data_IF_740413283334
#
_entry.id   IF_740413283334
#
_cell.length_a   1.000
_cell.length_b   1.000
_cell.length_c   1.000
_cell.angle_alpha   90.00
_cell.angle_beta   90.00
_cell.angle_gamma   90.00
#
_symmetry.space_group_name_H-M   'P 1'
#
loop_
_entity.id
_entity.type
_entity.pdbx_description
1 polymer ?
#
# COMPACT_ATOMS: atom_id res chain seq x y z
N UNK A 1 5.06 -2.77 14.10
CA UNK A 1 4.07 -4.30 13.83
C UNK A 1 3.06 -4.13 13.22
N UNK A 2 3.16 -4.45 12.16
CA UNK A 2 1.28 -5.15 12.07
C UNK A 2 0.75 -5.63 12.37
N UNK A 3 -0.56 -4.88 13.08
CA UNK A 3 -1.83 -4.95 13.33
C UNK A 3 -2.43 -6.69 12.78
N UNK A 4 -2.74 -7.40 13.52
CA UNK A 4 -2.90 -8.72 12.46
C UNK A 4 -4.58 -8.40 12.06
N UNK A 5 -4.46 -8.61 10.55
CA UNK A 5 -5.69 -9.10 9.86
C UNK A 5 -6.58 -9.37 10.48
N UNK A 6 -8.13 -9.47 9.87
CA UNK A 6 -9.32 -10.33 9.84
C UNK A 6 -8.84 -11.02 8.34
N UNK A 7 -9.81 -12.03 8.79
CA UNK A 7 -10.25 -12.78 7.21
C UNK A 7 -11.42 -11.97 6.17
N UNK A 8 -12.09 -11.13 7.04
CA UNK A 8 -12.54 -10.31 6.15
C UNK A 8 -11.63 -9.14 5.50
N UNK A 9 -10.69 -8.78 6.06
CA UNK A 9 -9.94 -7.77 5.49
C UNK A 9 -8.59 -8.13 4.87
N UNK A 10 -8.40 -9.37 4.96
CA UNK A 10 -7.52 -10.13 3.89
C UNK A 10 -7.90 -10.89 2.55
N UNK A 11 -9.77 -11.01 2.54
CA UNK A 11 -9.98 -11.02 1.61
C UNK A 11 -10.16 -9.53 1.15
N UNK A 12 -10.42 -8.29 1.50
CA UNK A 12 -10.52 -7.20 0.77
C UNK A 12 -9.32 -6.62 0.20
N UNK A 13 -8.10 -7.06 1.17
CA UNK A 13 -7.01 -6.42 0.50
C UNK A 13 -6.57 -7.70 -1.20
N UNK A 14 -6.76 -8.70 -1.34
CA UNK A 14 -6.50 -9.19 -2.11
C UNK A 14 -7.61 -8.53 -3.54
N UNK A 15 -8.52 -7.94 -3.46
CA UNK A 15 -8.76 -7.31 -4.31
C UNK A 15 -8.96 -5.57 -4.07
N UNK A 16 -7.95 -5.48 -3.13
CA UNK A 16 -7.96 -4.14 -3.19
C UNK A 16 -7.07 -3.26 -4.51
N UNK A 17 -7.64 -1.89 -4.86
CA UNK A 17 -6.97 -1.18 -5.48
C UNK A 17 -6.16 0.24 -4.87
N UNK A 18 -5.45 0.30 -5.87
CA UNK A 18 -4.66 2.28 -5.42
C UNK A 18 -5.39 3.20 -5.90
N UNK A 19 -6.05 4.28 -5.37
CA UNK A 19 -5.50 5.60 -5.40
C UNK A 19 -4.69 6.26 -5.93
N UNK A 20 -4.29 6.42 -7.38
CA UNK A 20 -3.24 6.95 -7.76
C UNK A 20 -2.95 8.64 -7.40
N UNK A 21 -4.49 9.31 -6.97
CA UNK A 21 -4.07 10.78 -6.53
C UNK A 21 -3.66 10.94 -5.22
N UNK A 22 -3.57 10.25 -4.46
CA UNK A 22 -2.90 9.96 -2.73
C UNK A 22 -1.79 9.33 -2.44
N UNK A 23 -1.13 8.95 -4.07
CA UNK A 23 0.54 7.90 -3.87
C UNK A 23 1.20 9.67 -3.99
N UNK A 24 2.25 9.24 -3.64
CA UNK A 24 3.32 10.38 -3.42
C UNK A 24 4.21 9.73 -4.36
N UNK A 25 4.55 10.56 -5.32
CA UNK A 25 5.59 10.03 -6.46
C UNK A 25 6.99 10.87 -6.69
N UNK A 26 6.90 12.21 -5.86
CA UNK A 26 8.05 13.14 -6.17
C UNK A 26 9.22 12.79 -5.73
N UNK A 27 9.33 11.59 -5.18
CA UNK A 27 10.81 10.84 -5.45
C UNK A 27 11.17 10.42 -6.53
N UNK A 28 11.94 10.36 -7.52
CA UNK A 28 12.43 10.05 -8.45
C UNK A 28 12.84 8.91 -8.24
N UNK A 29 12.03 7.78 -8.94
CA UNK A 29 12.34 6.17 -8.64
C UNK A 29 11.65 5.67 -7.43
N UNK A 30 10.81 6.45 -6.76
CA UNK A 30 10.18 5.83 -5.68
C UNK A 30 8.79 6.02 -5.71
N UNK A 31 7.84 5.32 -4.83
CA UNK A 31 6.26 5.65 -5.51
C UNK A 31 6.22 5.56 -3.57
N UNK A 32 5.34 6.26 -2.65
CA UNK A 32 5.10 5.65 -1.94
C UNK A 32 3.29 5.79 -1.34
N UNK A 33 3.32 4.28 -1.14
CA UNK A 33 1.60 3.99 -1.61
C UNK A 33 1.21 4.26 0.14
N UNK A 34 0.88 5.71 1.17
CA UNK A 34 0.26 5.60 2.38
C UNK A 34 -0.91 4.43 2.81
N UNK A 35 -1.31 3.95 3.16
CA UNK A 35 -2.62 3.46 3.90
C UNK A 35 -4.08 4.06 3.44
N UNK A 36 -3.85 5.45 3.03
CA UNK A 36 -5.25 6.21 3.15
C UNK A 36 -5.51 5.92 1.32
N UNK A 37 -4.15 5.62 0.65
CA UNK A 37 -4.15 5.60 -1.41
C UNK A 37 -4.89 4.12 -1.29
N UNK A 38 -5.26 2.89 -0.24
CA UNK A 38 -5.98 1.88 -0.77
C UNK A 38 -7.18 1.87 -0.43
N UNK A 39 -7.74 1.34 -1.60
CA UNK A 39 -9.12 1.40 -1.64
C UNK A 39 -9.71 -0.02 -1.99
N UNK A 40 -10.79 -0.32 -0.55
CA UNK A 40 -11.01 -1.48 -0.16
C UNK A 40 -12.43 -1.70 0.28
N UNK A 41 -13.07 -2.87 -0.26
CA UNK A 41 -14.31 -2.81 0.59
C UNK A 41 -14.74 -2.60 2.31
N UNK A 42 -13.22 -2.85 2.72
CA UNK A 42 -13.16 -2.40 4.08
C UNK A 42 -12.06 -1.12 4.19
N UNK A 43 -12.47 -0.56 5.42
CA UNK A 43 -10.81 0.32 5.76
C UNK A 43 -9.80 -0.26 6.68
N UNK A 44 -8.64 -0.08 6.42
CA UNK A 44 -7.63 -0.11 6.97
C UNK A 44 -6.88 1.00 7.42
N UNK A 45 -5.86 0.85 8.66
CA UNK A 45 -5.38 1.84 9.54
C UNK A 45 -3.78 1.52 9.19
N UNK A 46 -3.26 2.35 9.21
CA UNK A 46 -1.42 2.73 9.38
C UNK A 46 -1.22 1.75 9.77
N UNK A 47 -1.72 1.20 11.02
CA UNK A 47 -0.82 0.28 11.81
C UNK A 47 -1.41 -1.25 11.07
N UNK A 48 -2.25 -1.42 10.64
CA UNK A 48 -2.67 -2.79 9.29
C UNK A 48 -1.49 -3.08 8.85
N UNK A 49 -1.49 -1.81 7.29
CA UNK A 49 -0.63 -2.13 6.40
C UNK A 49 0.80 -1.09 6.36
N UNK A 50 0.88 -0.80 7.25
CA UNK A 50 1.87 0.46 7.12
C UNK A 50 2.31 1.16 5.84
N UNK A 51 3.26 1.78 6.39
CA UNK A 51 3.88 2.71 4.98
C UNK A 51 4.15 1.62 4.14
N UNK A 52 4.10 1.60 2.69
CA UNK A 52 4.66 0.90 1.48
C UNK A 52 5.23 1.79 0.69
N UNK A 53 6.58 1.12 0.48
CA UNK A 53 7.78 2.42 -0.76
C UNK A 53 7.73 1.94 -1.45
N UNK A 54 7.26 1.40 -2.53
CA UNK A 54 7.59 1.06 -3.98
C UNK A 54 8.81 1.87 -4.23
N UNK A 55 10.00 0.96 -4.61
CA UNK A 55 11.27 1.43 -4.92
C UNK A 55 11.35 0.66 -6.54
N UNK A 56 11.44 1.60 -7.64
CA UNK A 56 11.78 1.03 -9.05
C UNK A 56 12.85 1.05 -9.09
N UNK A 57 13.51 -0.60 -9.44
CA UNK A 57 15.05 -0.82 -9.39
C UNK A 57 14.88 -1.71 -11.02
N UNK A 58 16.00 -1.63 -11.55
CA UNK A 58 16.21 -2.53 -13.00
C UNK A 58 14.78 -3.06 -13.56
N UNK A 59 14.07 -2.35 -13.70
CA UNK A 59 13.03 -2.29 -14.87
C UNK A 59 11.72 -3.20 -14.22
N UNK A 60 11.65 -3.51 -12.82
CA UNK A 60 11.05 -4.05 -11.87
C UNK A 60 10.34 -3.00 -10.93
N UNK A 61 9.01 -2.82 -9.94
CA UNK A 61 8.52 -2.58 -8.87
C UNK A 61 8.94 -3.42 -8.05
N UNK A 62 9.64 -2.90 -6.51
CA UNK A 62 10.10 -3.80 -6.03
C UNK A 62 9.31 -3.18 -4.59
N UNK A 63 8.47 -3.75 -3.33
CA UNK A 63 8.48 -3.09 -2.08
C UNK A 63 9.56 -3.33 -1.28
N UNK A 64 10.47 -1.81 -0.62
CA UNK A 64 11.22 -1.69 0.27
C UNK A 64 10.68 -1.12 1.36
N UNK A 65 11.08 -1.97 2.26
CA UNK A 65 11.20 -1.55 3.73
C UNK A 65 12.66 -1.10 4.05
#
# INVERSE_FOLDING_TARGET
>A
MAGMLSEEQSAALATATIDPELVDDSAPGQVIIPAEAIVADVTFTADQLGDSVLAYQDGDWFVVD
#
